data_IF_191667759802
#
_entry.id   IF_191667759802
#
_cell.length_a   1.000
_cell.length_b   1.000
_cell.length_c   1.000
_cell.angle_alpha   90.00
_cell.angle_beta   90.00
_cell.angle_gamma   90.00
#
_symmetry.space_group_name_H-M   'P 1'
#
loop_
_entity.id
_entity.type
_entity.pdbx_description
1 polymer ?
#
# COMPACT_ATOMS: atom_id res chain seq x y z
N UNK A 1 -78.95 -55.27 12.86
CA UNK A 1 -78.90 -54.81 14.61
C UNK A 1 -77.55 -55.51 14.65
N UNK A 2 -75.95 -55.22 14.69
CA UNK A 2 -75.74 -54.70 15.96
C UNK A 2 -74.93 -53.63 15.08
N UNK A 3 -74.57 -52.36 16.24
CA UNK A 3 -73.66 -51.22 15.75
C UNK A 3 -72.43 -51.60 16.60
N UNK A 4 -71.16 -50.95 15.83
CA UNK A 4 -70.14 -51.35 15.75
C UNK A 4 -69.44 -49.57 16.47
N UNK A 5 -68.22 -50.15 17.28
CA UNK A 5 -68.22 -49.06 18.93
C UNK A 5 -67.10 -48.16 18.24
N UNK A 6 -66.79 -47.15 18.74
CA UNK A 6 -66.36 -46.12 18.80
C UNK A 6 -64.89 -46.84 19.38
N UNK A 7 -63.76 -46.54 18.30
CA UNK A 7 -62.08 -46.50 18.81
C UNK A 7 -61.71 -44.98 18.58
N UNK A 8 -61.39 -44.50 19.82
CA UNK A 8 -60.40 -43.50 19.93
C UNK A 8 -58.90 -43.45 19.18
N UNK A 9 -58.79 -42.53 18.18
CA UNK A 9 -57.46 -42.13 17.09
C UNK A 9 -57.17 -41.08 17.86
N UNK A 10 -56.00 -41.51 18.89
CA UNK A 10 -54.95 -40.07 19.64
C UNK A 10 -54.03 -39.83 18.44
N UNK A 11 -54.59 -38.81 17.60
CA UNK A 11 -53.66 -37.35 16.82
C UNK A 11 -52.40 -37.36 17.88
N UNK A 12 -51.36 -37.76 17.95
CA UNK A 12 -50.35 -36.55 18.29
C UNK A 12 -49.78 -36.06 17.31
N UNK A 13 -50.25 -34.34 17.77
CA UNK A 13 -49.61 -32.85 17.21
C UNK A 13 -48.44 -33.24 18.11
N UNK A 14 -47.13 -33.40 17.24
CA UNK A 14 -46.27 -32.81 17.35
C UNK A 14 -45.69 -32.31 16.86
N UNK A 15 -45.65 -30.51 17.87
CA UNK A 15 -45.27 -29.28 17.25
C UNK A 15 -43.88 -29.66 17.43
N UNK A 16 -43.17 -29.50 16.43
CA UNK A 16 -41.83 -29.51 16.14
C UNK A 16 -41.52 -28.05 16.35
N UNK A 17 -40.84 -27.30 17.32
CA UNK A 17 -40.44 -26.28 17.39
C UNK A 17 -39.37 -26.42 16.72
N UNK A 18 -38.63 -26.06 15.22
CA UNK A 18 -37.91 -25.72 14.47
C UNK A 18 -37.06 -24.53 15.06
N UNK A 19 -36.38 -24.44 15.90
CA UNK A 19 -35.53 -22.67 16.29
C UNK A 19 -35.08 -22.06 15.00
N UNK A 20 -35.99 -21.12 14.28
CA UNK A 20 -35.15 -20.44 13.26
C UNK A 20 -33.75 -19.71 13.75
N UNK A 21 -32.95 -20.44 12.84
CA UNK A 21 -31.46 -20.21 12.94
C UNK A 21 -31.59 -18.56 12.07
N UNK A 22 -31.34 -17.55 13.01
CA UNK A 22 -31.25 -16.17 12.41
C UNK A 22 -30.04 -16.33 11.99
N UNK A 23 -29.71 -16.47 10.70
CA UNK A 23 -28.08 -15.78 9.68
C UNK A 23 -28.19 -14.86 10.01
N UNK A 24 -27.26 -14.26 10.79
CA UNK A 24 -27.25 -12.70 10.73
C UNK A 24 -25.86 -12.72 9.21
N UNK A 25 -26.46 -12.26 8.17
CA UNK A 25 -26.27 -11.39 7.08
C UNK A 25 -25.39 -10.14 7.43
N UNK A 26 -24.45 -10.11 7.28
CA UNK A 26 -23.68 -9.06 7.01
C UNK A 26 -24.18 -7.77 6.29
N UNK A 27 -25.14 -7.52 6.93
CA UNK A 27 -25.96 -6.13 6.18
C UNK A 27 -24.64 -4.92 6.05
N UNK A 28 -24.53 -4.46 4.87
CA UNK A 28 -24.07 -3.47 4.25
C UNK A 28 -23.99 -2.39 5.36
N UNK A 29 -23.06 -1.75 5.38
CA UNK A 29 -22.89 -0.99 7.08
C UNK A 29 -23.31 0.81 6.45
N UNK A 30 -23.50 1.03 5.35
CA UNK A 30 -24.13 2.23 4.77
C UNK A 30 -25.07 1.92 3.72
N UNK A 31 -25.88 2.14 3.01
CA UNK A 31 -27.20 2.15 2.15
C UNK A 31 -26.27 2.96 0.92
N UNK A 32 -26.54 2.75 -0.29
CA UNK A 32 -25.86 3.17 -1.42
C UNK A 32 -26.38 4.90 -1.25
N UNK A 33 -27.36 5.77 -0.80
CA UNK A 33 -27.62 6.46 -0.75
C UNK A 33 -26.84 7.47 -0.09
N UNK A 34 -26.81 6.91 1.47
CA UNK A 34 -25.27 6.96 2.48
C UNK A 34 -24.30 7.03 1.74
N UNK A 35 -23.30 6.23 1.12
CA UNK A 35 -22.05 6.54 0.31
C UNK A 35 -22.16 7.27 -0.68
N UNK A 36 -22.80 7.66 -1.75
CA UNK A 36 -23.03 8.44 -2.73
C UNK A 36 -22.90 10.07 -1.96
N UNK A 37 -23.76 10.28 -0.58
CA UNK A 37 -23.82 11.26 0.17
C UNK A 37 -22.09 11.55 0.83
N UNK A 38 -21.41 10.50 1.36
CA UNK A 38 -20.17 10.27 1.89
C UNK A 38 -19.19 11.11 0.72
N UNK A 39 -19.46 10.45 -0.42
CA UNK A 39 -18.87 11.04 -1.55
C UNK A 39 -18.55 12.76 -1.90
N UNK A 40 -19.71 12.97 -1.67
CA UNK A 40 -20.11 14.50 -1.84
C UNK A 40 -19.33 14.81 -0.85
N UNK A 41 -19.32 14.37 0.37
CA UNK A 41 -18.90 15.50 1.66
C UNK A 41 -17.28 15.31 1.68
N UNK A 42 -16.86 14.64 1.04
CA UNK A 42 -15.39 13.92 0.94
C UNK A 42 -14.77 15.23 -0.07
N UNK A 43 -15.40 14.79 -1.09
CA UNK A 43 -14.77 15.90 -2.31
C UNK A 43 -15.02 17.65 -2.02
N UNK A 44 -16.30 18.26 -1.41
CA UNK A 44 -16.12 19.13 -1.08
C UNK A 44 -15.54 19.60 0.04
N UNK A 45 -15.39 18.62 1.22
CA UNK A 45 -14.50 18.71 2.48
C UNK A 45 -12.75 19.18 1.46
N UNK A 46 -12.38 18.56 0.76
CA UNK A 46 -11.17 18.57 0.47
C UNK A 46 -10.57 19.40 -0.62
N UNK A 47 -12.23 19.78 -1.31
CA UNK A 47 -11.96 21.31 -1.93
C UNK A 47 -12.00 22.81 -0.75
N UNK A 48 -12.75 22.52 0.07
CA UNK A 48 -12.54 23.71 0.91
C UNK A 48 -11.24 23.77 1.64
N UNK A 49 -10.85 22.72 1.94
CA UNK A 49 -9.71 22.01 2.58
C UNK A 49 -7.98 21.54 1.90
N UNK A 50 -7.54 22.37 1.21
CA UNK A 50 -6.13 21.56 0.00
C UNK A 50 -4.87 21.44 0.60
N UNK A 51 -4.59 22.01 1.94
CA UNK A 51 -4.00 21.54 2.50
C UNK A 51 -3.61 20.16 2.86
N UNK A 52 -4.95 19.64 3.58
CA UNK A 52 -5.02 18.01 3.52
C UNK A 52 -4.19 17.22 2.60
N UNK A 53 -4.32 17.93 1.24
CA UNK A 53 -3.60 17.09 0.25
C UNK A 53 -1.97 17.42 0.40
N UNK A 54 -1.96 18.52 0.76
CA UNK A 54 -0.27 18.84 1.25
C UNK A 54 0.09 17.96 2.23
N UNK A 55 -0.37 17.82 3.54
CA UNK A 55 -0.09 16.64 4.76
C UNK A 55 -0.22 15.52 3.88
N UNK A 56 -1.55 15.23 3.22
CA UNK A 56 -1.20 13.78 3.15
C UNK A 56 0.22 13.69 2.07
N UNK A 57 0.74 14.02 0.74
CA UNK A 57 1.66 13.74 0.40
C UNK A 57 3.43 14.13 1.34
N UNK A 58 3.07 14.79 2.13
CA UNK A 58 4.54 15.26 2.95
C UNK A 58 4.28 13.62 4.15
N UNK A 59 3.37 13.36 4.33
CA UNK A 59 2.86 12.09 5.37
C UNK A 59 3.69 11.13 4.39
N UNK A 60 2.79 11.03 3.12
CA UNK A 60 3.85 9.52 2.30
C UNK A 60 4.97 9.78 1.90
N UNK A 61 5.39 10.77 0.95
CA UNK A 61 7.09 11.46 1.60
C UNK A 61 8.04 11.02 2.61
N UNK A 62 7.61 11.35 4.15
CA UNK A 62 8.10 10.66 5.08
C UNK A 62 8.17 9.36 5.43
N UNK A 63 7.22 8.42 4.80
CA UNK A 63 6.65 7.17 4.72
C UNK A 63 7.83 6.19 3.74
N UNK A 64 7.87 7.01 2.51
CA UNK A 64 8.67 6.42 1.61
C UNK A 64 10.28 6.39 1.66
N UNK A 65 10.63 7.93 2.40
CA UNK A 65 12.01 8.12 3.07
C UNK A 65 12.39 7.10 3.95
N UNK A 66 11.53 6.70 5.07
CA UNK A 66 11.58 5.81 5.91
C UNK A 66 11.94 4.29 5.33
N UNK A 67 11.06 4.17 4.26
CA UNK A 67 11.25 2.24 3.52
C UNK A 67 12.44 2.49 2.54
N UNK A 68 12.78 3.37 1.96
CA UNK A 68 13.81 3.75 0.86
C UNK A 68 15.44 3.69 1.26
N UNK A 69 15.60 3.63 2.62
CA UNK A 69 17.07 4.08 3.32
C UNK A 69 17.52 2.37 3.29
N UNK A 70 16.44 1.54 3.49
CA UNK A 70 16.77 0.13 3.99
C UNK A 70 16.99 -0.71 2.67
N UNK A 71 15.77 -0.35 1.63
CA UNK A 71 15.58 -0.91 0.33
C UNK A 71 17.15 -0.63 -0.60
N UNK A 72 17.24 0.73 -0.59
CA UNK A 72 18.25 1.41 -1.36
C UNK A 72 19.66 0.53 -1.15
N UNK A 73 20.20 0.49 0.33
CA UNK A 73 21.07 0.01 0.54
C UNK A 73 20.87 -1.74 0.27
N UNK A 74 19.96 -2.35 0.56
CA UNK A 74 19.94 -3.80 0.16
C UNK A 74 19.89 -4.32 -1.96
N UNK A 75 19.60 -3.36 -2.50
CA UNK A 75 19.72 -3.14 -4.03
C UNK A 75 21.04 -2.55 -4.30
N UNK A 76 22.12 -1.75 -3.80
CA UNK A 76 23.17 -1.38 -4.16
C UNK A 76 24.23 -2.68 -3.74
N UNK A 77 23.37 -3.39 -2.78
CA UNK A 77 24.51 -4.60 -2.37
C UNK A 77 24.10 -5.81 -3.28
N UNK A 78 22.73 -6.06 -3.62
CA UNK A 78 22.35 -6.74 -4.93
C UNK A 78 23.49 -6.74 -6.15
N UNK A 79 24.01 -5.33 -6.31
CA UNK A 79 23.94 -4.77 -7.50
C UNK A 79 25.85 -4.67 -7.40
N UNK A 80 26.27 -4.79 -6.53
CA UNK A 80 27.76 -4.03 -5.80
C UNK A 80 28.83 -4.49 -7.50
N UNK A 81 28.55 -5.58 -7.71
CA UNK A 81 29.71 -6.40 -8.86
C UNK A 81 29.24 -5.00 -9.84
N UNK A 82 27.93 -5.18 -10.64
CA UNK A 82 27.45 -4.14 -11.93
C UNK A 82 28.13 -2.34 -11.57
N UNK A 83 28.18 -2.40 -10.02
CA UNK A 83 28.48 -1.04 -9.99
C UNK A 83 29.85 -1.04 -9.83
N UNK A 84 30.55 -1.73 -9.19
CA UNK A 84 31.86 -1.61 -9.12
C UNK A 84 32.68 -2.74 -10.71
N UNK A 85 32.40 -2.99 -11.66
CA UNK A 85 33.22 -4.24 -11.91
C UNK A 85 32.79 -4.11 -13.64
N UNK A 86 32.22 -3.12 -13.46
CA UNK A 86 31.70 -2.45 -15.56
C UNK A 86 32.79 -1.58 -16.27
N UNK A 87 33.39 -2.09 -17.28
CA UNK A 87 34.54 -1.57 -18.00
C UNK A 87 33.83 -1.04 -18.89
N UNK A 88 32.63 -0.58 -19.20
CA UNK A 88 31.90 0.59 -19.63
C UNK A 88 32.26 2.00 -18.84
N UNK A 89 32.11 1.69 -17.69
CA UNK A 89 32.20 2.66 -16.62
C UNK A 89 33.29 3.40 -16.56
N UNK A 90 33.77 4.78 -16.71
CA UNK A 90 35.15 5.52 -16.51
C UNK A 90 34.71 5.32 -15.22
N UNK A 91 36.41 4.90 -14.80
CA UNK A 91 36.39 5.46 -13.27
C UNK A 91 38.34 6.12 -12.90
N UNK A 92 38.00 6.76 -12.06
CA UNK A 92 39.47 7.95 -11.85
C UNK A 92 40.06 7.00 -10.11
N UNK A 93 40.68 7.49 -9.76
CA UNK A 93 41.84 6.90 -8.72
C UNK A 93 42.28 5.56 -8.81
N UNK A 94 43.04 4.85 -7.64
CA UNK A 94 43.80 3.93 -7.57
C UNK A 94 43.36 2.90 -7.98
N UNK A 95 43.71 1.59 -8.15
CA UNK A 95 43.15 0.19 -8.98
C UNK A 95 42.45 -0.73 -7.97
N UNK A 96 43.37 -0.33 -6.20
CA UNK A 96 43.76 -1.13 -5.05
C UNK A 96 42.56 -0.09 -4.30
N UNK A 97 41.56 0.66 -4.56
CA UNK A 97 41.41 2.01 -3.35
C UNK A 97 40.36 0.91 -2.54
N UNK A 98 40.39 1.12 -1.38
CA UNK A 98 39.75 0.46 0.32
C UNK A 98 38.60 1.07 0.04
N UNK A 99 37.80 2.07 -0.66
CA UNK A 99 36.42 3.09 -0.89
C UNK A 99 36.25 2.99 -2.50
N UNK A 100 35.59 2.41 -3.11
CA UNK A 100 34.56 2.97 -4.28
C UNK A 100 33.50 3.98 -4.13
N UNK A 101 33.46 5.14 -4.46
CA UNK A 101 32.37 6.00 -4.40
C UNK A 101 31.67 5.75 -5.88
N UNK A 102 30.37 5.68 -6.77
CA UNK A 102 29.74 5.52 -7.57
C UNK A 102 29.06 6.64 -7.83
N UNK A 103 29.22 7.35 -9.00
CA UNK A 103 28.63 8.72 -9.43
C UNK A 103 27.79 8.34 -10.31
N UNK A 104 26.24 8.80 -9.95
CA UNK A 104 24.96 8.80 -10.99
C UNK A 104 25.24 10.33 -11.67
N UNK A 105 25.89 10.11 -13.04
CA UNK A 105 25.54 11.47 -13.36
C UNK A 105 24.68 11.70 -15.00
N UNK A 106 24.16 12.95 -14.80
CA UNK A 106 23.45 13.39 -15.60
C UNK A 106 24.05 14.61 -16.64
N UNK A 107 24.36 14.95 -17.21
CA UNK A 107 25.00 15.87 -18.09
C UNK A 107 24.45 16.89 -18.39
N UNK A 108 22.80 16.78 -18.49
CA UNK A 108 21.68 17.98 -18.35
C UNK A 108 21.69 18.80 -16.74
N UNK A 109 21.94 18.13 -15.74
CA UNK A 109 22.06 18.38 -14.45
C UNK A 109 23.17 19.59 -14.15
N UNK A 110 22.58 21.01 -14.09
CA UNK A 110 23.69 22.05 -13.79
C UNK A 110 24.20 21.46 -12.82
N UNK A 111 23.55 21.46 -11.42
CA UNK A 111 24.10 20.77 -10.37
C UNK A 111 24.86 19.99 -10.21
N UNK A 112 24.98 18.70 -11.43
CA UNK A 112 25.72 17.71 -11.36
C UNK A 112 26.61 18.12 -12.02
N UNK A 113 26.74 19.31 -12.94
CA UNK A 113 27.85 19.59 -13.80
C UNK A 113 29.05 20.65 -12.78
N UNK A 114 28.46 21.30 -11.65
CA UNK A 114 29.15 22.10 -10.88
C UNK A 114 30.10 21.35 -9.38
N UNK A 115 29.46 20.06 -9.42
CA UNK A 115 30.13 19.15 -8.38
C UNK A 115 31.06 18.29 -9.19
N UNK A 116 30.99 18.00 -10.42
CA UNK A 116 31.53 17.26 -11.66
C UNK A 116 33.22 17.12 -11.25
N UNK A 117 34.01 16.38 -11.41
CA UNK A 117 35.42 15.85 -11.17
C UNK A 117 36.08 16.88 -11.58
N UNK A 118 36.85 17.40 -11.73
CA UNK A 118 38.29 18.40 -12.36
C UNK A 118 37.11 20.18 -12.13
N UNK A 119 36.05 20.58 -11.81
CA UNK A 119 35.46 21.53 -12.34
C UNK A 119 35.77 22.76 -11.21
N UNK A 120 36.51 23.05 -10.00
CA UNK A 120 37.08 23.54 -9.21
C UNK A 120 36.85 23.60 -7.89
N UNK A 121 35.74 21.90 -7.45
CA UNK A 121 35.29 21.86 -5.89
C UNK A 121 36.39 21.34 -5.30
N UNK A 122 37.68 21.22 -5.31
CA UNK A 122 39.03 20.11 -4.66
C UNK A 122 40.10 20.67 -4.42
N UNK A 123 40.66 22.28 -4.74
CA UNK A 123 41.60 22.73 -3.93
C UNK A 123 41.16 23.52 -2.87
#
# INVERSE_FOLDING_TARGET
MPGHKNLLTFAFIGATLFPLMATAADAPTFTPEQEARIGKIAADYLVAHPEVLLQASQKLQQIQQQQQASAATQAVLKNAAALTQDKNTPTYGPKEGKVTVIEFFDYQCVYCSRLAPGNGAGD
#
